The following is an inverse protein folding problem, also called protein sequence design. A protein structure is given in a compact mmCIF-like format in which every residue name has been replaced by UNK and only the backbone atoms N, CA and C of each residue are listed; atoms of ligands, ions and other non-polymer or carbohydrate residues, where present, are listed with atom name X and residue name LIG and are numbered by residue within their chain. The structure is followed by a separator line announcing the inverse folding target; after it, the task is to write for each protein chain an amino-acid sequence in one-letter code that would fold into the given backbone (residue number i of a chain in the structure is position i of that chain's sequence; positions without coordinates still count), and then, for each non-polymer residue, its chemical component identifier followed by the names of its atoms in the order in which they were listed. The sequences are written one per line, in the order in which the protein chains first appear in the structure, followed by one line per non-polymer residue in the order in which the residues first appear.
data_IF_209493728916
#
_entry.id   IF_209493728916
#
_cell.length_a   1.000
_cell.length_b   1.000
_cell.length_c   1.000
_cell.angle_alpha   90.00
_cell.angle_beta   90.00
_cell.angle_gamma   90.00
#
_symmetry.space_group_name_H-M   'P 1'
#
loop_
_entity.id
_entity.type
_entity.pdbx_description
1 polymer ?
#
# COMPACT_ATOMS: atom_id res chain seq x y z
N UNK A 1 29.47 -20.62 14.84
CA UNK A 1 29.45 -19.07 14.94
C UNK A 1 28.82 -17.91 13.27
N UNK A 2 28.40 -18.02 12.60
CA UNK A 2 27.49 -17.77 11.51
C UNK A 2 26.29 -17.06 10.86
N UNK A 3 25.69 -17.15 12.57
CA UNK A 3 24.54 -17.02 12.13
C UNK A 3 23.59 -15.62 12.96
N UNK A 4 24.48 -15.08 13.55
CA UNK A 4 24.62 -14.10 14.39
C UNK A 4 24.85 -12.67 13.62
N UNK A 5 25.41 -12.88 12.75
CA UNK A 5 26.16 -11.58 11.58
C UNK A 5 24.96 -11.17 10.65
N UNK A 6 24.02 -12.31 10.45
CA UNK A 6 22.70 -11.80 9.57
C UNK A 6 21.86 -11.09 9.95
N UNK A 7 21.81 -11.12 11.69
CA UNK A 7 20.31 -9.84 12.64
C UNK A 7 21.20 -8.80 13.22
N UNK A 8 22.19 -8.52 12.58
CA UNK A 8 22.46 -6.85 13.67
C UNK A 8 21.41 -5.85 12.94
N UNK A 9 20.61 -5.81 14.29
CA UNK A 9 19.50 -5.12 14.72
C UNK A 9 19.31 -3.59 13.94
N UNK A 10 20.62 -3.35 14.29
CA UNK A 10 21.27 -1.76 13.73
C UNK A 10 21.06 -1.39 12.02
N UNK A 11 21.89 -2.57 11.36
CA UNK A 11 21.80 -2.25 9.95
C UNK A 11 20.14 -2.48 9.53
N UNK A 12 19.08 -3.46 10.27
CA UNK A 12 18.17 -3.23 9.34
C UNK A 12 17.04 -2.40 10.29
N UNK A 13 17.23 -1.37 11.18
CA UNK A 13 16.99 -0.03 11.62
C UNK A 13 18.07 0.98 10.78
N UNK A 14 18.84 0.91 9.96
CA UNK A 14 19.09 1.79 9.03
C UNK A 14 18.14 2.19 8.16
N UNK A 15 18.50 1.02 7.40
CA UNK A 15 17.76 0.90 6.10
C UNK A 15 16.17 1.43 6.01
N UNK A 16 15.35 1.17 7.41
CA UNK A 16 14.56 1.78 7.80
C UNK A 16 13.94 3.49 8.06
N UNK A 17 15.25 3.98 7.59
CA UNK A 17 15.16 5.43 7.45
C UNK A 17 15.03 5.35 5.77
N UNK A 18 13.43 5.45 5.54
CA UNK A 18 13.16 6.54 4.30
C UNK A 18 13.51 7.68 4.30
N UNK A 19 14.88 8.22 3.73
CA UNK A 19 14.86 9.16 3.50
C UNK A 19 13.36 9.66 2.53
N UNK A 20 12.90 10.67 3.05
CA UNK A 20 11.84 11.23 2.40
C UNK A 20 12.58 11.80 0.92
N UNK A 21 11.67 11.81 -0.43
CA UNK A 21 12.41 12.33 -1.32
C UNK A 21 12.33 13.55 -1.43
N UNK A 22 13.62 13.94 -2.03
CA UNK A 22 13.40 15.55 -2.11
C UNK A 22 13.27 15.91 -3.12
N UNK A 23 11.27 16.54 -3.49
CA UNK A 23 11.30 16.71 -4.57
C UNK A 23 11.70 18.60 -5.10
N UNK A 24 11.63 18.54 -6.38
CA UNK A 24 11.81 19.71 -7.00
C UNK A 24 10.59 20.92 -6.51
N UNK A 25 11.10 22.40 -6.80
CA UNK A 25 10.21 23.09 -6.73
C UNK A 25 9.21 23.16 -7.15
N UNK A 26 9.12 22.24 -8.60
CA UNK A 26 8.11 22.01 -9.46
C UNK A 26 7.06 20.68 -9.03
N UNK A 27 7.52 19.92 -8.26
CA UNK A 27 6.64 18.99 -8.55
C UNK A 27 6.27 19.02 -6.64
N UNK A 28 6.97 20.26 -6.09
CA UNK A 28 6.28 20.06 -4.69
C UNK A 28 5.04 21.10 -5.12
N UNK A 29 4.86 22.16 -5.65
CA UNK A 29 4.15 22.70 -6.21
C UNK A 29 2.54 21.75 -6.56
N UNK A 30 3.07 20.59 -7.87
CA UNK A 30 1.62 19.92 -7.94
C UNK A 30 1.48 19.26 -7.35
N UNK A 31 2.53 18.73 -5.85
CA UNK A 31 2.10 17.61 -4.69
C UNK A 31 1.37 18.15 -3.69
N UNK A 32 1.11 19.73 -3.24
CA UNK A 32 0.71 20.45 -2.60
C UNK A 32 -0.74 20.99 -3.86
N UNK A 33 -0.55 20.83 -4.55
CA UNK A 33 -1.97 21.39 -5.41
C UNK A 33 -2.68 20.10 -5.14
N UNK A 34 -2.27 18.61 -5.58
CA UNK A 34 -3.42 17.89 -5.46
C UNK A 34 -3.39 17.33 -3.99
N UNK A 35 -2.84 17.44 -2.92
CA UNK A 35 -3.21 17.11 -1.44
C UNK A 35 -3.92 18.04 -1.37
N UNK A 36 -4.09 19.38 -1.67
CA UNK A 36 -5.80 20.16 -1.13
C UNK A 36 -6.24 20.19 -2.09
N UNK A 37 -6.23 19.49 -3.18
CA UNK A 37 -8.02 18.85 -3.80
C UNK A 37 -8.17 17.86 -3.23
N UNK A 38 -7.36 16.75 -2.91
CA UNK A 38 -7.98 15.74 -2.07
C UNK A 38 -8.52 15.95 -1.04
N UNK A 39 -8.26 16.93 0.16
CA UNK A 39 -8.29 16.81 1.09
C UNK A 39 -9.75 18.15 1.06
N UNK A 40 -9.97 18.39 0.12
CA UNK A 40 -11.58 19.30 -0.30
C UNK A 40 -12.15 18.04 -0.18
N UNK A 41 -12.13 16.88 -0.81
CA UNK A 41 -13.18 15.99 -1.47
C UNK A 41 -13.38 14.86 -0.02
N UNK A 42 -12.27 14.67 0.60
CA UNK A 42 -12.33 13.80 1.82
C UNK A 42 -12.41 13.63 3.38
N UNK A 43 -12.67 15.65 3.51
CA UNK A 43 -12.56 16.08 4.74
C UNK A 43 -13.70 15.62 5.57
N UNK A 44 -12.90 15.00 6.70
CA UNK A 44 -14.53 14.25 7.78
C UNK A 44 -15.77 15.28 8.21
N UNK A 45 -15.27 16.68 7.90
CA UNK A 45 -16.43 18.14 8.59
C UNK A 45 -17.15 18.21 7.05
N UNK A 46 -16.70 17.90 6.05
CA UNK A 46 -17.61 18.42 4.72
C UNK A 46 -18.11 17.42 4.32
N UNK A 47 -17.87 16.13 4.81
CA UNK A 47 -18.59 14.70 4.07
C UNK A 47 -19.94 14.96 4.96
N UNK A 48 -21.13 13.74 4.54
CA UNK A 48 -21.91 13.29 5.68
C UNK A 48 -21.59 12.32 6.35
N UNK A 49 -22.11 12.26 7.51
CA UNK A 49 -22.07 11.89 9.24
C UNK A 49 -21.44 10.15 8.62
N UNK A 50 -22.64 9.33 7.87
CA UNK A 50 -22.63 8.40 7.53
C UNK A 50 -21.20 7.68 6.79
N UNK A 51 -20.04 9.01 6.57
CA UNK A 51 -19.15 8.13 5.57
C UNK A 51 -18.08 9.08 6.41
N UNK A 52 -18.13 9.63 7.00
CA UNK A 52 -16.82 10.54 7.79
C UNK A 52 -15.57 9.66 8.05
N UNK A 53 -16.09 8.42 9.20
CA UNK A 53 -14.85 6.81 9.05
C UNK A 53 -14.52 6.65 8.01
N UNK A 54 -14.60 6.15 6.63
CA UNK A 54 -13.86 5.64 5.82
C UNK A 54 -13.50 7.31 5.30
N UNK A 55 -14.16 8.72 5.57
CA UNK A 55 -13.33 9.51 5.04
C UNK A 55 -12.08 10.02 5.21
N UNK A 56 -12.34 9.84 7.68
CA UNK A 56 -11.21 10.15 8.23
C UNK A 56 -9.95 9.13 7.85
N UNK A 57 -10.52 7.65 7.11
CA UNK A 57 -9.07 6.61 6.69
C UNK A 57 -8.68 7.27 5.84
N UNK A 58 -9.19 7.44 4.62
CA UNK A 58 -8.66 8.36 3.53
C UNK A 58 -7.83 9.44 3.87
N UNK A 59 -8.40 10.69 4.18
CA UNK A 59 -7.58 11.98 4.62
C UNK A 59 -6.12 11.46 5.58
N UNK A 60 -6.57 10.28 6.24
CA UNK A 60 -5.31 10.08 7.00
C UNK A 60 -4.20 9.33 5.98
N UNK A 61 -4.42 8.52 5.06
CA UNK A 61 -3.84 7.67 4.26
C UNK A 61 -3.04 8.85 3.21
N UNK A 62 -4.00 9.87 2.79
CA UNK A 62 -3.82 11.25 1.92
C UNK A 62 -2.34 11.90 2.85
N UNK A 63 -3.01 12.35 3.75
CA UNK A 63 -2.12 13.15 4.94
C UNK A 63 -0.49 12.31 5.35
N UNK A 64 -0.49 11.25 5.14
CA UNK A 64 0.65 10.52 5.16
C UNK A 64 1.37 10.20 4.34
N UNK A 65 1.04 10.13 2.72
CA UNK A 65 1.39 10.23 1.31
C UNK A 65 1.83 11.14 1.35
N UNK A 66 1.30 12.53 1.93
CA UNK A 66 1.80 13.96 1.54
C UNK A 66 3.31 14.08 2.45
N UNK A 67 2.97 13.93 3.71
CA UNK A 67 4.24 13.61 4.73
C UNK A 67 5.20 13.22 4.27
N UNK A 68 5.41 12.30 3.32
CA UNK A 68 5.99 11.48 2.91
C UNK A 68 6.89 11.85 1.30
N UNK A 69 6.26 12.57 0.69
CA UNK A 69 6.33 13.23 -0.20
C UNK A 69 5.84 12.24 -1.71
N UNK A 70 5.54 11.24 -1.45
CA UNK A 70 4.59 10.39 -1.94
C UNK A 70 3.83 10.78 -3.24
N UNK A 71 4.31 11.91 -4.20
CA UNK A 71 3.29 12.03 -5.55
C UNK A 71 2.63 11.10 -5.81
N UNK A 72 2.87 9.54 -6.07
CA UNK A 72 2.04 9.21 -6.77
C UNK A 72 0.85 8.46 -6.12
N UNK A 73 1.07 8.27 -5.05
CA UNK A 73 -0.07 8.17 -3.97
C UNK A 73 -0.59 9.38 -3.80
N UNK A 74 -0.09 10.31 -3.41
CA UNK A 74 -1.54 11.63 -3.15
C UNK A 74 -1.88 11.72 -4.99
N UNK A 75 -1.43 11.41 -6.11
CA UNK A 75 -2.48 11.80 -7.37
C UNK A 75 -3.45 10.37 -7.37
N UNK A 76 -2.78 9.52 -6.98
CA UNK A 76 -4.05 7.73 -7.00
C UNK A 76 -4.91 8.25 -6.47
N UNK A 77 -4.92 8.99 -5.44
CA UNK A 77 -6.14 8.83 -3.75
C UNK A 77 -6.68 10.29 -4.74
N UNK A 78 -5.82 11.55 -4.96
CA UNK A 78 -7.03 12.44 -5.86
C UNK A 78 -7.94 11.67 -6.89
N UNK A 79 -7.65 10.89 -7.90
CA UNK A 79 -8.28 10.49 -9.19
C UNK A 79 -9.17 9.42 -8.19
N UNK A 80 -8.99 8.63 -7.21
CA UNK A 80 -9.47 7.83 -6.83
C UNK A 80 -10.94 8.85 -6.02
N UNK A 81 -10.86 9.46 -5.64
CA UNK A 81 -11.90 10.79 -4.91
C UNK A 81 -11.99 11.84 -5.97
N UNK A 82 -11.54 11.71 -6.95
CA UNK A 82 -12.84 12.36 -8.25
C UNK A 82 -13.82 11.29 -8.66
N UNK A 83 -13.64 10.31 -8.71
CA UNK A 83 -14.53 9.01 -9.37
C UNK A 83 -15.40 8.93 -8.23
N UNK A 84 -14.72 8.90 -7.23
CA UNK A 84 -15.85 7.99 -5.64
C UNK A 84 -15.77 9.17 -4.47
N UNK A 85 -16.56 10.72 -5.03
CA UNK A 85 -16.94 11.49 -4.25
C UNK A 85 -17.78 11.23 -3.17
N UNK A 86 -17.33 11.68 -2.20
CA UNK A 86 -18.08 11.34 -0.70
C UNK A 86 -19.79 12.72 -0.99
N UNK A 87 -20.68 12.23 -0.31
CA UNK A 87 -21.90 12.58 -0.42
C UNK A 87 -21.47 14.01 0.58
N UNK A 88 -21.71 15.49 0.37
CA UNK A 88 -21.56 16.28 1.57
C UNK A 88 -23.06 16.35 2.35
N UNK A 89 -22.18 17.14 3.71
CA UNK A 89 -23.02 17.21 4.43
C UNK A 89 -24.52 17.92 4.52
N UNK A 90 -24.28 19.06 3.71
CA UNK A 90 -25.29 19.95 2.89
C UNK A 90 -26.52 19.38 1.83
N UNK A 91 -25.92 18.24 1.72
CA UNK A 91 -26.95 17.36 0.55
C UNK A 91 -28.13 16.27 1.25
N UNK A 92 -28.94 16.34 0.14
CA UNK A 92 -30.25 15.78 0.76
C UNK A 92 -29.98 14.38 -0.10
N UNK A 93 -29.16 13.07 1.04
CA UNK A 93 -28.67 11.80 0.62
C UNK A 93 -30.07 11.27 -0.03
N UNK A 94 -30.12 10.66 -1.30
CA UNK A 94 -31.21 9.65 -1.37
C UNK A 94 -30.69 8.09 -0.67
N UNK A 95 -31.59 7.17 -0.31
CA UNK A 95 -30.76 5.82 -0.25
C UNK A 95 -30.57 5.04 -1.34
N UNK A 96 -30.51 5.81 -2.81
CA UNK A 96 -30.10 5.30 -4.35
C UNK A 96 -28.91 5.79 -4.20
N UNK A 97 -28.15 6.89 -3.74
CA UNK A 97 -26.98 7.77 -3.50
C UNK A 97 -26.25 7.06 -2.72
N UNK A 98 -26.34 6.80 -1.63
CA UNK A 98 -25.87 5.63 -0.79
C UNK A 98 -25.33 4.77 -1.17
N UNK A 99 -26.44 3.73 -1.71
CA UNK A 99 -25.82 2.21 -2.53
C UNK A 99 -25.53 2.74 -3.96
N UNK A 100 -25.21 3.54 -4.46
CA UNK A 100 -24.41 3.72 -5.65
C UNK A 100 -23.06 4.21 -4.97
N UNK A 101 -22.69 5.09 -4.04
CA UNK A 101 -21.51 5.11 -3.30
C UNK A 101 -20.71 3.72 -3.11
N UNK A 102 -21.75 3.41 -1.97
CA UNK A 102 -21.01 1.60 -1.20
C UNK A 102 -20.54 0.65 -2.54
N UNK A 103 -21.89 0.95 -3.54
CA UNK A 103 -21.06 -0.10 -4.59
C UNK A 103 -20.09 0.44 -5.80
N UNK A 104 -19.58 1.56 -5.99
CA UNK A 104 -18.41 2.00 -6.67
C UNK A 104 -17.09 2.08 -5.54
N UNK A 105 -17.64 2.21 -4.38
CA UNK A 105 -16.11 1.68 -3.66
C UNK A 105 -15.73 0.37 -3.43
N UNK A 106 -16.71 -0.39 -3.24
CA UNK A 106 -16.52 -1.88 -3.28
C UNK A 106 -15.75 -2.89 -4.52
N UNK A 107 -16.51 -1.61 -5.18
CA UNK A 107 -15.65 -2.23 -6.71
C UNK A 107 -14.12 -1.87 -7.14
N UNK A 108 -13.89 -0.26 -6.30
CA UNK A 108 -12.87 0.06 -6.60
C UNK A 108 -11.66 -1.02 -5.54
N UNK A 109 -12.03 -0.92 -4.33
CA UNK A 109 -11.43 -1.88 -3.55
C UNK A 109 -11.06 -3.86 -4.29
N UNK A 110 -12.20 -4.03 -4.44
CA UNK A 110 -12.00 -5.42 -5.30
C UNK A 110 -11.33 -5.52 -6.17
N UNK A 111 -11.19 -4.10 -7.52
CA UNK A 111 -9.90 -4.48 -8.66
C UNK A 111 -8.47 -3.66 -7.94
N UNK A 112 -8.32 -3.12 -6.68
CA UNK A 112 -7.52 -3.05 -5.67
C UNK A 112 -6.55 -4.25 -5.32
N UNK A 113 -7.17 -4.99 -4.80
CA UNK A 113 -7.19 -6.23 -4.15
C UNK A 113 -6.69 -7.52 -5.67
N UNK A 114 -7.19 -7.33 -6.90
CA UNK A 114 -7.24 -8.15 -7.59
C UNK A 114 -5.96 -7.82 -8.53
N UNK A 115 -5.09 -6.65 -8.50
CA UNK A 115 -4.28 -6.10 -8.86
C UNK A 115 -2.91 -6.83 -7.84
N UNK A 116 -3.01 -6.65 -6.40
CA UNK A 116 -2.10 -6.81 -5.52
C UNK A 116 -1.87 -8.02 -5.80
N UNK A 117 -3.30 -9.22 -5.78
CA UNK A 117 -3.23 -10.57 -6.11
C UNK A 117 -2.20 -10.69 -7.07
N UNK A 118 -2.39 -10.06 -8.50
CA UNK A 118 -1.31 -10.35 -9.75
C UNK A 118 -0.29 -9.83 -9.55
N UNK A 119 0.10 -9.11 -8.89
CA UNK A 119 1.26 -9.38 -8.48
C UNK A 119 1.73 -9.91 -8.05
N UNK A 120 1.44 -10.32 -6.50
CA UNK A 120 1.90 -11.41 -5.34
C UNK A 120 2.29 -12.63 -6.39
N UNK A 121 1.40 -13.45 -7.53
CA UNK A 121 1.21 -14.12 -8.57
C UNK A 121 2.35 -14.44 -9.67
N UNK A 122 2.77 -12.84 -9.42
CA UNK A 122 3.87 -12.84 -10.74
C UNK A 122 5.17 -12.39 -10.21
N UNK A 123 5.28 -12.28 -8.58
CA UNK A 123 6.94 -12.50 -7.90
C UNK A 123 7.04 -13.83 -8.01
N UNK A 124 8.76 -13.32 -8.29
CA UNK A 124 9.53 -14.68 -8.31
C UNK A 124 9.18 -15.92 -6.92
N UNK A 125 9.20 -15.13 -5.63
CA UNK A 125 9.02 -16.21 -5.08
C UNK A 125 7.80 -16.69 -4.83
N UNK A 126 6.51 -16.31 -5.38
CA UNK A 126 5.09 -17.12 -5.45
C UNK A 126 5.53 -18.11 -6.60
N UNK A 127 5.87 -17.70 -7.97
CA UNK A 127 6.84 -18.78 -8.57
C UNK A 127 7.71 -19.85 -8.47
N UNK A 128 8.54 -19.93 -7.54
CA UNK A 128 8.99 -20.31 -7.22
C UNK A 128 8.36 -21.94 -5.93
N UNK A 129 7.80 -20.87 -4.90
CA UNK A 129 6.68 -21.69 -4.05
C UNK A 129 6.47 -22.55 -5.30
N UNK A 130 5.55 -21.92 -6.01
CA UNK A 130 4.39 -23.22 -6.71
C UNK A 130 5.33 -24.20 -7.88
N UNK A 131 6.49 -23.76 -8.25
CA UNK A 131 7.97 -25.20 -8.36
C UNK A 131 7.46 -25.96 -7.86
N UNK A 132 7.31 -25.47 -6.58
CA UNK A 132 7.94 -27.03 -5.49
C UNK A 132 6.79 -28.21 -5.70
N UNK A 133 7.10 -29.35 -6.39
CA UNK A 133 6.14 -30.06 -6.34
C UNK A 133 6.03 -30.77 -4.94
N UNK A 134 7.24 -31.47 -4.16
CA UNK A 134 6.75 -32.04 -3.15
C UNK A 134 8.02 -31.29 -1.69
N UNK A 135 7.51 -30.79 -0.88
CA UNK A 135 8.01 -30.03 0.04
C UNK A 135 9.47 -30.61 0.50
N UNK A 136 8.64 -32.31 0.82
CA UNK A 136 9.78 -33.10 1.61
C UNK A 136 10.87 -33.08 0.76
N UNK A 137 10.90 -33.72 -0.93
CA UNK A 137 11.65 -33.72 -1.08
C UNK A 137 12.83 -32.52 -1.14
N UNK A 138 11.76 -31.42 -1.43
CA UNK A 138 12.85 -30.23 -1.73
C UNK A 138 13.87 -29.77 -0.38
N UNK A 139 12.84 -29.91 1.04
CA UNK A 139 13.70 -29.99 1.96
C UNK A 139 14.97 -30.76 2.46
N UNK A 140 14.76 -32.20 1.81
CA UNK A 140 15.78 -32.89 2.28
C UNK A 140 16.88 -32.30 1.28
N UNK A 141 16.85 -32.09 -0.05
CA UNK A 141 17.67 -31.56 -0.88
C UNK A 141 18.19 -30.46 -0.07
N UNK A 142 17.77 -29.21 0.27
CA UNK A 142 18.44 -28.26 1.13
C UNK A 142 19.18 -28.76 2.63
N UNK A 143 18.62 -29.55 3.03
CA UNK A 143 19.29 -29.99 4.19
C UNK A 143 20.73 -30.64 3.60
N UNK A 144 21.06 -31.71 2.79
CA UNK A 144 21.77 -32.38 2.11
C UNK A 144 23.02 -31.23 1.71
N UNK A 145 22.75 -30.46 0.91
CA UNK A 145 23.33 -29.26 0.54
C UNK A 145 24.38 -28.48 1.69
N UNK A 146 23.19 -28.38 2.85
CA UNK A 146 23.85 -27.56 3.82
C UNK A 146 24.94 -27.98 4.60
N UNK A 147 24.94 -29.53 5.02
CA UNK A 147 25.25 -30.51 5.29
C UNK A 147 26.66 -30.82 5.04
N UNK A 148 26.52 -30.94 3.20
CA UNK A 148 28.18 -30.57 2.06
C UNK A 148 29.09 -29.18 2.63
N UNK A 149 28.27 -28.55 2.48
CA UNK A 149 29.25 -27.05 2.82
C UNK A 149 29.75 -26.27 4.19
N UNK A 150 28.89 -27.29 5.73
CA UNK A 150 29.75 -27.54 6.79
C UNK A 150 30.43 -28.29 7.01
N UNK A 151 30.42 -29.75 6.37
CA UNK A 151 31.52 -30.56 5.92
C UNK A 151 32.86 -29.57 5.36
N UNK A 152 32.73 -29.05 4.60
CA UNK A 152 34.32 -27.91 3.88
C UNK A 152 34.28 -27.27 4.31
N UNK A 153 33.82 -26.40 5.52
CA UNK A 153 34.21 -25.15 6.63
C UNK A 153 34.76 -26.00 7.79
N UNK A 154 34.74 -27.01 8.02
CA UNK A 154 35.30 -27.67 9.47
C UNK A 154 36.82 -28.43 8.65
#
# INVERSE_FOLDING_TARGET
MLFRSIFSDSQYKMNLSHEIPRLTQERQKILKSNFRKASLLCHPDSVADEFKEEASRLFTELKTAYDSNNESKVASLLEYLENNKFPKKSDTITDMDRLRFTVNHHRAEVRKLKQEIGMIKRSEIYQHIRSIGDWGVYFSHIKRQLEIEVARLG
#
